data_IF_798715482929
#
_entry.id   IF_798715482929
#
_cell.length_a   1.000
_cell.length_b   1.000
_cell.length_c   1.000
_cell.angle_alpha   90.00
_cell.angle_beta   90.00
_cell.angle_gamma   90.00
#
_symmetry.space_group_name_H-M   'P 1'
#
loop_
_entity.id
_entity.type
_entity.pdbx_description
1 polymer ?
#
# COMPACT_ATOMS: atom_id res chain seq x y z
N UNK A 1 0.70 -12.88 7.13
CA UNK A 1 1.07 -12.15 7.77
C UNK A 1 2.20 -11.11 6.67
N UNK A 2 1.96 -10.38 6.24
CA UNK A 2 3.00 -9.06 5.16
C UNK A 2 3.27 -8.39 6.39
N UNK A 3 4.65 -7.71 5.88
CA UNK A 3 5.84 -6.81 6.37
C UNK A 3 5.60 -5.39 5.98
N UNK A 4 6.15 -4.71 6.62
CA UNK A 4 6.50 -3.47 6.63
C UNK A 4 7.77 -3.39 5.13
N UNK A 5 7.90 -2.65 4.03
CA UNK A 5 8.37 -2.62 3.01
C UNK A 5 8.12 -4.04 1.84
N UNK A 6 7.22 -4.80 1.91
CA UNK A 6 6.27 -6.02 1.37
C UNK A 6 5.57 -5.01 0.34
N UNK A 7 6.23 -5.49 -1.35
CA UNK A 7 5.58 -5.18 -2.35
C UNK A 7 3.92 -6.58 -2.41
N UNK A 8 2.84 -5.55 -2.30
CA UNK A 8 1.82 -6.21 -2.92
C UNK A 8 0.75 -5.69 -3.83
N UNK A 9 0.00 -6.59 -3.94
CA UNK A 9 -1.31 -6.01 -4.85
C UNK A 9 -2.68 -6.48 -4.45
N UNK A 10 -2.82 -5.25 -5.04
CA UNK A 10 -4.79 -5.31 -4.29
C UNK A 10 -5.21 -6.08 -5.21
N UNK A 11 -5.97 -6.88 -4.90
CA UNK A 11 -6.53 -8.46 -5.36
C UNK A 11 -7.76 -7.36 -6.16
N UNK A 12 -8.54 -6.60 -5.95
CA UNK A 12 -9.73 -5.84 -6.16
C UNK A 12 -9.10 -5.28 -7.54
N UNK A 13 -8.24 -4.37 -7.39
CA UNK A 13 -7.70 -3.19 -8.48
C UNK A 13 -6.70 -3.45 -9.32
N UNK A 14 -6.20 -4.49 -9.09
CA UNK A 14 -4.77 -5.20 -9.52
C UNK A 14 -3.58 -4.00 -9.31
N UNK A 15 -3.90 -3.16 -8.38
CA UNK A 15 -3.17 -2.03 -8.15
C UNK A 15 -1.56 -2.67 -7.43
N UNK A 16 -0.46 -2.43 -8.26
CA UNK A 16 0.86 -2.97 -6.89
C UNK A 16 1.34 -1.80 -6.01
N UNK A 17 1.45 -1.74 -4.87
CA UNK A 17 2.57 -0.93 -3.81
C UNK A 17 3.16 -1.46 -2.89
N UNK A 18 3.41 -0.80 -2.06
CA UNK A 18 4.19 -1.38 -1.21
C UNK A 18 3.88 -1.08 0.33
N UNK A 19 3.90 -1.45 1.25
CA UNK A 19 3.46 -1.63 2.75
C UNK A 19 3.89 -0.63 3.52
N UNK A 20 3.51 0.68 3.57
CA UNK A 20 4.52 1.32 4.66
C UNK A 20 3.88 1.57 5.90
N UNK A 21 2.69 0.77 6.28
CA UNK A 21 2.25 1.13 7.43
C UNK A 21 1.44 0.00 7.98
N UNK A 22 1.18 -0.37 9.21
CA UNK A 22 0.76 -1.49 9.73
C UNK A 22 0.20 -1.74 11.05
N UNK A 23 -1.09 -1.81 10.83
CA UNK A 23 -2.14 -1.14 12.43
C UNK A 23 -2.74 -2.15 13.01
N UNK A 24 -2.55 -2.64 13.98
CA UNK A 24 -3.91 -3.56 14.54
C UNK A 24 -4.29 -3.32 15.64
N UNK A 25 -5.88 -2.54 15.16
CA UNK A 25 -6.72 -2.03 16.24
C UNK A 25 -7.89 -2.65 16.35
N UNK A 26 -8.45 -3.26 17.18
CA UNK A 26 -9.63 -3.36 17.57
C UNK A 26 -9.60 -4.80 17.17
N UNK A 27 -8.50 -5.99 16.97
CA UNK A 27 -8.52 -7.26 16.57
C UNK A 27 -8.47 -7.70 14.83
N UNK A 28 -8.53 -6.32 14.37
CA UNK A 28 -8.46 -5.93 12.64
C UNK A 28 -6.67 -5.84 12.43
N UNK A 29 -6.16 -6.44 11.27
CA UNK A 29 -4.63 -6.04 11.02
C UNK A 29 -5.35 -4.90 9.91
N UNK A 30 -4.87 -4.12 9.18
CA UNK A 30 -4.80 -2.82 8.35
C UNK A 30 -3.92 -2.77 7.86
N UNK A 31 -3.53 -2.90 6.31
CA UNK A 31 -2.43 -2.20 5.76
C UNK A 31 -2.45 -1.28 5.07
N UNK A 32 -1.58 -0.28 5.13
CA UNK A 32 -1.36 0.62 4.18
C UNK A 32 -0.56 0.63 3.18
N UNK A 33 -0.88 0.76 1.93
CA UNK A 33 -0.57 0.71 0.64
C UNK A 33 -0.34 1.80 -0.13
N UNK A 34 1.52 2.36 -0.19
CA UNK A 34 1.58 3.44 -0.94
C UNK A 34 1.96 2.54 -2.39
N UNK A 35 1.27 3.66 -2.98
CA UNK A 35 1.72 2.87 -4.99
C UNK A 35 2.72 4.08 -5.69
N UNK A 36 2.99 5.08 -4.55
CA UNK A 36 4.35 6.13 -5.29
C UNK A 36 5.43 4.84 -5.03
N UNK A 37 6.17 5.15 -6.48
CA UNK A 37 7.85 4.29 -6.87
C UNK A 37 8.31 5.18 -6.44
N UNK A 38 8.27 6.39 -5.82
CA UNK A 38 10.05 7.46 -5.79
C UNK A 38 10.06 7.94 -7.03
N UNK A 39 9.59 7.40 -8.23
CA UNK A 39 10.06 7.70 -9.32
C UNK A 39 9.20 9.33 -9.27
N UNK A 40 9.37 10.56 -8.20
CA UNK A 40 9.45 12.01 -8.10
C UNK A 40 10.42 12.73 -9.60
N UNK A 41 10.41 12.07 -10.53
CA UNK A 41 10.38 13.25 -11.69
C UNK A 41 10.37 14.39 -11.17
N UNK A 42 11.22 15.20 -10.96
CA UNK A 42 11.49 16.69 -10.22
C UNK A 42 10.65 17.65 -10.55
N UNK A 43 9.63 18.51 -10.07
CA UNK A 43 8.69 19.41 -10.58
C UNK A 43 7.18 18.86 -10.73
N UNK A 44 6.22 18.25 -10.01
CA UNK A 44 4.47 18.31 -10.03
C UNK A 44 4.92 18.66 -8.80
N UNK A 45 4.28 19.50 -7.98
CA UNK A 45 3.70 20.11 -7.25
C UNK A 45 2.47 19.93 -6.62
N UNK A 46 1.82 18.13 -6.60
CA UNK A 46 0.60 18.17 -6.54
C UNK A 46 0.41 16.31 -7.27
N UNK A 47 1.37 15.69 -7.37
CA UNK A 47 1.35 14.28 -7.31
C UNK A 47 0.67 13.75 -6.09
N UNK A 48 -0.40 13.14 -6.81
CA UNK A 48 -1.63 12.40 -5.73
C UNK A 48 -0.81 11.13 -5.33
N UNK A 49 -0.40 10.73 -4.49
CA UNK A 49 -0.15 9.70 -3.63
C UNK A 49 -0.77 9.18 -3.80
N UNK A 50 -1.14 7.78 -3.84
CA UNK A 50 -2.62 7.11 -3.91
C UNK A 50 -2.31 6.07 -2.56
N UNK A 51 -2.84 6.60 -1.34
CA UNK A 51 -2.81 5.64 -0.17
C UNK A 51 -3.79 4.80 -0.21
N UNK A 52 -3.62 3.60 0.14
CA UNK A 52 -4.95 2.50 0.10
C UNK A 52 -4.57 1.56 1.42
N UNK A 53 -5.89 1.78 2.10
CA UNK A 53 -6.34 0.80 3.26
C UNK A 53 -6.91 -0.39 2.66
N UNK A 54 -6.41 -1.48 3.34
CA UNK A 54 -6.52 -2.94 3.00
C UNK A 54 -6.40 -4.15 3.51
N UNK A 55 -7.22 -4.86 4.14
CA UNK A 55 -7.29 -6.07 5.06
C UNK A 55 -6.47 -6.93 4.64
N UNK A 56 -5.78 -7.85 5.01
CA UNK A 56 -4.78 -8.92 4.48
C UNK A 56 -5.59 -9.92 3.59
N UNK A 57 -6.46 -9.94 3.62
CA UNK A 57 -7.61 -10.56 2.48
C UNK A 57 -8.06 -10.29 1.47
N UNK A 58 -7.58 -8.37 0.83
CA UNK A 58 -7.32 -7.73 -0.26
C UNK A 58 -6.46 -7.57 -0.99
N UNK A 59 -5.17 -8.32 -0.44
CA UNK A 59 -3.95 -8.15 -1.12
C UNK A 59 -3.05 -9.69 -0.88
N UNK A 60 -2.55 -9.65 -1.95
CA UNK A 60 -1.41 -10.77 -2.50
C UNK A 60 0.10 -10.45 -2.60
N UNK A 61 1.24 -10.97 -1.97
CA UNK A 61 2.47 -10.75 -2.70
C UNK A 61 2.68 -10.97 -4.20
N UNK A 62 3.34 -10.33 -4.23
CA UNK A 62 3.99 -10.12 -5.79
C UNK A 62 5.06 -10.78 -5.93
#
# INVERSE_FOLDING_TARGET
MFKLDDTVRIKKSGIVGTITDISCAGGATTYVIDTDDGDDEEDTFGSMTAVFYCSENDIEKV
#
